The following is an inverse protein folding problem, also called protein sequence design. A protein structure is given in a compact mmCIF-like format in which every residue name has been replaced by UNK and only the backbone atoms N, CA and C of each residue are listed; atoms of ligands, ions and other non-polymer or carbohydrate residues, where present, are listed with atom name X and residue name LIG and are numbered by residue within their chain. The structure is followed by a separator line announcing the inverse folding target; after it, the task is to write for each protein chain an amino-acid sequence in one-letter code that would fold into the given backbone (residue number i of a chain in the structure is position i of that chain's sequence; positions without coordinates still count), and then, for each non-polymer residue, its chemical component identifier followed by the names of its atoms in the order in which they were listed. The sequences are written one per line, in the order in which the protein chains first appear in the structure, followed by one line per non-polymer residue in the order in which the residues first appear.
data_IF_180430457465
#
_entry.id   IF_180430457465
#
_cell.length_a   1.000
_cell.length_b   1.000
_cell.length_c   1.000
_cell.angle_alpha   90.00
_cell.angle_beta   90.00
_cell.angle_gamma   90.00
#
_symmetry.space_group_name_H-M   'P 1'
#
loop_
_entity.id
_entity.type
_entity.pdbx_description
1 polymer ?
#
# COMPACT_ATOMS: atom_id res chain seq x y z
N UNK A 1 -10.23 15.75 -26.87
CA UNK A 1 -9.17 15.26 -26.41
C UNK A 1 -9.85 14.40 -24.80
N UNK A 2 -9.66 13.14 -24.61
CA UNK A 2 -9.97 12.99 -23.08
C UNK A 2 -8.94 12.89 -22.32
N UNK A 3 -9.06 14.13 -21.25
CA UNK A 3 -8.25 14.07 -20.31
C UNK A 3 -8.01 12.87 -19.93
N UNK A 4 -6.40 12.24 -20.27
CA UNK A 4 -6.20 11.07 -19.95
C UNK A 4 -6.45 11.11 -18.17
N UNK A 5 -7.21 10.23 -17.51
CA UNK A 5 -7.49 10.32 -16.00
C UNK A 5 -6.64 9.06 -15.89
N UNK A 6 -5.49 10.00 -14.93
CA UNK A 6 -4.34 9.07 -14.43
C UNK A 6 -4.56 8.04 -13.17
N UNK A 7 -4.93 7.18 -13.53
CA UNK A 7 -4.86 5.91 -12.26
C UNK A 7 -3.64 5.63 -11.46
N UNK A 8 -4.05 5.95 -10.10
CA UNK A 8 -2.63 5.68 -9.49
C UNK A 8 -2.60 4.73 -8.09
N UNK A 9 -1.54 3.86 -8.53
CA UNK A 9 -1.77 3.18 -7.42
C UNK A 9 -0.53 3.29 -5.98
N UNK A 10 -0.67 3.27 -4.75
CA UNK A 10 0.34 3.75 -4.23
C UNK A 10 0.35 2.94 -3.56
N UNK A 11 2.36 2.99 -3.06
CA UNK A 11 2.51 1.34 -2.32
C UNK A 11 3.55 2.08 -0.99
N UNK A 12 3.19 1.36 -0.30
CA UNK A 12 3.72 1.98 1.02
C UNK A 12 5.13 1.21 1.74
N UNK A 13 5.79 2.03 2.25
CA UNK A 13 6.84 1.51 2.82
C UNK A 13 6.95 2.05 4.45
N UNK A 14 7.04 1.47 5.14
CA UNK A 14 6.82 1.27 6.63
C UNK A 14 5.69 0.87 7.78
N UNK A 15 5.59 1.92 8.87
CA UNK A 15 4.36 1.38 9.67
C UNK A 15 2.98 2.51 10.06
N UNK A 16 3.22 2.94 9.27
CA UNK A 16 1.71 3.88 8.74
C UNK A 16 1.00 4.27 7.70
N UNK A 17 -0.16 4.04 7.62
CA UNK A 17 -0.88 4.15 6.59
C UNK A 17 -1.04 5.89 7.31
N UNK A 18 -0.28 6.67 6.74
CA UNK A 18 -0.05 8.31 6.26
C UNK A 18 -1.32 8.60 5.67
N UNK A 19 -1.43 10.02 5.16
CA UNK A 19 -2.30 10.90 3.73
C UNK A 19 -2.36 10.38 3.09
N UNK A 20 -2.72 9.38 2.87
CA UNK A 20 -2.98 8.33 1.25
C UNK A 20 -4.05 9.40 0.55
N UNK A 21 -3.75 9.23 -0.55
CA UNK A 21 -4.95 10.11 -1.65
C UNK A 21 -6.22 9.11 -1.42
N UNK A 22 -7.41 10.34 -1.87
CA UNK A 22 -8.85 9.89 -1.26
C UNK A 22 -8.98 9.17 -2.12
N UNK A 23 -8.59 9.23 -3.50
CA UNK A 23 -9.37 7.45 -4.30
C UNK A 23 -7.90 7.20 -5.40
N UNK A 24 -7.13 6.20 -4.40
CA UNK A 24 -6.59 5.26 -5.11
C UNK A 24 -6.83 4.48 -5.95
N UNK A 25 -6.08 4.38 -7.03
CA UNK A 25 -7.06 2.69 -7.77
C UNK A 25 -6.62 1.61 -6.86
N UNK A 26 -5.37 1.56 -6.63
CA UNK A 26 -4.69 0.68 -5.28
C UNK A 26 -4.24 0.87 -4.52
N UNK A 27 -4.03 0.52 -3.27
CA UNK A 27 -2.68 0.72 -2.41
C UNK A 27 -2.23 -0.97 -1.85
N UNK A 28 -1.36 -0.57 -2.04
CA UNK A 28 -0.39 -1.92 -1.75
C UNK A 28 0.58 -1.31 -0.31
N UNK A 29 0.70 -2.36 0.68
CA UNK A 29 1.61 -2.24 1.92
C UNK A 29 3.06 -3.44 1.61
N UNK A 30 3.95 -2.75 1.58
CA UNK A 30 5.05 -3.25 1.30
C UNK A 30 5.75 -3.37 2.44
N UNK A 31 4.97 -2.59 3.98
CA UNK A 31 6.45 -2.55 4.83
C UNK A 31 8.02 -2.22 4.86
N UNK A 32 8.46 -3.49 5.39
CA UNK A 32 9.93 -3.15 4.87
C UNK A 32 10.74 -4.39 3.86
N UNK A 33 10.51 -3.95 2.48
CA UNK A 33 11.20 -4.61 1.65
C UNK A 33 12.13 -4.16 1.78
N UNK A 34 13.61 -5.63 1.88
CA UNK A 34 15.00 -5.43 1.63
C UNK A 34 15.30 -5.56 0.46
N UNK A 35 16.48 -6.04 0.41
CA UNK A 35 17.42 -5.69 -1.60
C UNK A 35 16.36 -6.25 -2.46
N UNK A 36 15.57 -7.10 -2.17
CA UNK A 36 14.55 -7.53 -3.46
C UNK A 36 13.41 -7.01 -3.56
N UNK A 37 13.03 -5.89 -3.05
CA UNK A 37 11.96 -4.53 -3.09
C UNK A 37 11.72 -4.68 -4.61
N UNK A 38 12.86 -4.59 -5.68
CA UNK A 38 12.94 -4.15 -6.69
C UNK A 38 12.73 -5.36 -7.51
N UNK A 39 12.47 -6.18 -7.50
CA UNK A 39 12.45 -7.62 -8.25
C UNK A 39 10.77 -8.03 -7.45
N UNK A 40 10.58 -8.04 -6.50
CA UNK A 40 9.08 -8.57 -5.98
C UNK A 40 8.08 -7.40 -6.26
N UNK A 41 7.98 -6.34 -6.42
CA UNK A 41 7.06 -4.91 -6.42
C UNK A 41 6.87 -5.32 -7.92
N UNK A 42 7.83 -5.68 -9.40
CA UNK A 42 6.41 -5.87 -10.39
C UNK A 42 6.42 -7.30 -10.50
N UNK A 43 6.37 -8.03 -10.00
CA UNK A 43 5.90 -9.64 -9.80
C UNK A 43 4.50 -9.34 -9.02
N UNK A 44 4.34 -8.56 -7.62
CA UNK A 44 3.17 -8.06 -7.92
C UNK A 44 2.58 -6.93 -8.61
N UNK A 45 2.78 -6.17 -9.12
CA UNK A 45 2.05 -5.12 -10.05
C UNK A 45 1.53 -5.86 -11.48
N UNK A 46 2.45 -6.90 -12.17
CA UNK A 46 1.81 -7.51 -13.21
C UNK A 46 1.37 -8.86 -12.97
N UNK A 47 1.12 -9.38 -11.77
CA UNK A 47 0.53 -10.76 -11.29
C UNK A 47 0.99 -11.83 -11.97
N UNK A 48 2.79 -11.95 -11.80
CA UNK A 48 3.20 -12.74 -11.42
C UNK A 48 2.89 -13.62 -9.83
N UNK A 49 2.72 -12.70 -9.25
CA UNK A 49 2.72 -12.91 -7.64
C UNK A 49 1.08 -12.70 -7.15
N UNK A 50 0.27 -13.52 -6.69
CA UNK A 50 -1.06 -12.88 -6.29
C UNK A 50 -0.79 -11.91 -4.76
N UNK A 51 -1.32 -10.89 -4.48
CA UNK A 51 -1.12 -10.64 -2.84
C UNK A 51 -2.18 -11.69 -2.07
N UNK A 52 -1.65 -11.91 -1.04
CA UNK A 52 -2.03 -13.00 0.05
C UNK A 52 -2.28 -12.69 1.17
N UNK A 53 -0.97 -12.01 1.70
CA UNK A 53 -0.79 -11.39 3.12
C UNK A 53 -1.82 -10.98 3.85
N UNK A 54 -2.21 -10.88 4.80
CA UNK A 54 -3.49 -10.31 5.95
C UNK A 54 -2.28 -9.50 6.58
N UNK A 55 -2.62 -8.51 7.45
CA UNK A 55 -2.17 -7.14 8.68
C UNK A 55 -2.15 -7.95 9.53
N UNK A 56 -1.04 -7.97 10.14
CA UNK A 56 -1.14 -8.24 11.42
C UNK A 56 -1.23 -7.75 12.63
N UNK A 57 -1.31 -6.82 12.08
CA UNK A 57 -1.67 -5.35 13.17
C UNK A 57 -3.21 -4.63 12.75
N UNK A 58 -3.93 -3.69 14.00
CA UNK A 58 -4.31 -3.17 12.80
C UNK A 58 -4.00 -1.49 13.21
N UNK A 59 -4.78 -0.84 11.94
CA UNK A 59 -4.12 0.43 11.24
C UNK A 59 -5.75 0.97 11.72
N UNK A 60 -5.05 2.16 12.81
CA UNK A 60 -5.94 3.23 13.71
C UNK A 60 -6.42 4.23 12.11
N UNK A 61 -7.48 4.55 12.01
CA UNK A 61 -7.84 5.49 11.15
C UNK A 61 -7.97 6.67 12.07
N UNK A 62 -7.56 6.72 12.79
CA UNK A 62 -7.06 8.16 13.01
C UNK A 62 -6.03 7.99 14.36
N UNK A 63 -5.13 8.65 14.62
CA UNK A 63 -4.04 8.68 16.02
C UNK A 63 -4.33 8.39 17.11
N UNK A 64 -5.90 9.10 17.43
CA UNK A 64 -6.21 8.83 18.79
C UNK A 64 -7.31 7.49 18.99
N UNK A 65 -7.26 6.65 18.01
CA UNK A 65 -7.48 5.12 17.68
C UNK A 65 -7.06 3.96 18.47
N UNK A 66 -5.44 5.10 18.20
CA UNK A 66 -4.32 4.13 18.66
C UNK A 66 -4.02 3.90 20.41
N UNK A 67 -4.86 4.76 20.87
CA UNK A 67 -4.88 4.63 22.51
C UNK A 67 -6.18 4.25 22.65
N UNK A 68 -6.16 2.57 22.60
CA UNK A 68 -7.09 1.85 23.60
C UNK A 68 -6.17 1.31 24.25
N UNK A 69 -5.92 0.31 25.57
CA UNK A 69 -5.04 -0.03 26.76
C UNK A 69 -5.12 -1.92 25.85
#
# INVERSE_FOLDING_TARGET
EALAVTKVIVVLFGDLLGSIPEQPAAIIDAILPCELSGQAMPEILYGGVNPSDKLAITYPKDLANAAIP
#
